data_IF_577548051965
#
_entry.id   IF_577548051965
#
_cell.length_a   1.000
_cell.length_b   1.000
_cell.length_c   1.000
_cell.angle_alpha   90.00
_cell.angle_beta   90.00
_cell.angle_gamma   90.00
#
_symmetry.space_group_name_H-M   'P 1'
#
loop_
_entity.id
_entity.type
_entity.pdbx_description
1 polymer ?
#
# COMPACT_ATOMS: atom_id res chain seq x y z
N UNK A 1 -47.46 13.35 -4.16
CA UNK A 1 -46.86 12.18 -5.10
C UNK A 1 -46.13 11.08 -3.96
N UNK A 2 -46.83 10.16 -3.79
CA UNK A 2 -46.42 8.95 -2.95
C UNK A 2 -45.17 8.49 -3.41
N UNK A 3 -43.78 8.34 -3.34
CA UNK A 3 -42.34 7.97 -3.58
C UNK A 3 -42.59 5.98 -2.84
N UNK A 4 -42.72 5.15 -4.10
CA UNK A 4 -42.93 3.93 -3.57
C UNK A 4 -41.94 3.54 -3.57
N UNK A 5 -42.01 2.88 -2.27
CA UNK A 5 -40.60 2.34 -2.12
C UNK A 5 -40.18 0.63 -2.25
N UNK A 6 -39.69 0.51 -3.06
CA UNK A 6 -39.62 -0.58 -3.58
C UNK A 6 -38.88 -1.45 -2.62
N UNK A 7 -39.75 -2.56 -2.11
CA UNK A 7 -39.95 -3.40 -1.34
C UNK A 7 -39.02 -4.74 -1.47
N UNK A 8 -38.10 -4.90 -2.85
CA UNK A 8 -37.60 -6.36 -3.33
C UNK A 8 -36.14 -6.06 -3.33
N UNK A 9 -35.84 -5.34 -2.48
CA UNK A 9 -33.94 -5.25 -2.35
C UNK A 9 -33.48 -5.94 -1.14
N UNK A 10 -32.90 -7.38 -1.92
CA UNK A 10 -32.61 -8.29 -0.94
C UNK A 10 -31.28 -7.70 -0.49
N UNK A 11 -31.44 -7.56 1.28
CA UNK A 11 -30.13 -7.02 2.04
C UNK A 11 -29.44 -8.33 3.13
N UNK A 12 -28.05 -8.04 2.56
CA UNK A 12 -27.47 -9.26 3.21
C UNK A 12 -27.16 -8.87 4.84
N UNK A 13 -27.15 -10.02 5.87
CA UNK A 13 -27.01 -9.96 6.30
C UNK A 13 -26.00 -8.91 7.38
N UNK A 14 -24.73 -9.08 6.49
CA UNK A 14 -23.63 -7.99 6.91
C UNK A 14 -23.90 -6.72 6.73
N UNK A 15 -24.45 -5.78 5.80
CA UNK A 15 -24.60 -4.71 5.44
C UNK A 15 -25.36 -3.71 6.55
N UNK A 16 -24.66 -3.22 7.07
CA UNK A 16 -25.22 -2.12 8.30
C UNK A 16 -26.03 -1.50 8.16
N UNK A 17 -26.83 -0.93 9.00
CA UNK A 17 -27.97 0.21 9.08
C UNK A 17 -27.03 1.83 8.45
N UNK A 18 -27.73 1.72 7.45
CA UNK A 18 -26.79 3.30 6.76
C UNK A 18 -25.96 3.16 6.03
N UNK A 19 -25.33 1.98 5.01
CA UNK A 19 -24.58 1.38 3.97
C UNK A 19 -24.72 1.87 3.20
N UNK A 20 -24.52 3.16 2.49
CA UNK A 20 -24.83 3.19 0.86
C UNK A 20 -23.68 2.59 -0.30
N UNK A 21 -24.04 2.08 -1.32
CA UNK A 21 -22.80 1.88 -2.05
C UNK A 21 -22.50 2.92 -2.79
N UNK A 22 -21.64 3.69 -2.14
CA UNK A 22 -21.24 5.69 -3.33
C UNK A 22 -20.44 5.34 -4.39
N UNK A 23 -19.60 3.83 -4.11
CA UNK A 23 -18.33 4.19 -5.40
C UNK A 23 -18.46 2.54 -6.02
N UNK A 24 -19.11 3.08 -7.48
CA UNK A 24 -19.39 2.18 -8.67
C UNK A 24 -17.96 1.94 -9.55
N UNK A 25 -17.27 3.00 -9.44
CA UNK A 25 -15.18 2.87 -9.99
C UNK A 25 -14.82 2.49 -9.21
N UNK A 26 -13.78 2.46 -9.52
CA UNK A 26 -12.39 2.29 -9.02
C UNK A 26 -11.92 3.83 -7.91
N UNK A 27 -11.55 3.13 -6.71
CA UNK A 27 -11.27 3.81 -5.69
C UNK A 27 -9.70 4.68 -5.97
N UNK A 28 -9.62 5.79 -5.35
CA UNK A 28 -8.72 7.01 -6.05
C UNK A 28 -7.20 6.19 -5.27
N UNK A 29 -7.12 5.37 -4.44
CA UNK A 29 -5.82 4.91 -4.33
C UNK A 29 -5.62 3.56 -5.32
N UNK A 30 -6.90 2.99 -5.23
CA UNK A 30 -6.71 2.16 -6.67
C UNK A 30 -6.21 2.40 -8.02
N UNK A 31 -6.47 3.86 -8.88
CA UNK A 31 -5.87 4.92 -9.24
C UNK A 31 -4.07 5.18 -9.31
N UNK A 32 -3.75 5.16 -8.07
CA UNK A 32 -2.68 5.20 -7.96
C UNK A 32 -1.53 4.02 -8.06
N UNK A 33 -2.22 2.68 -7.16
CA UNK A 33 -1.43 1.72 -7.61
C UNK A 33 -1.32 1.57 -8.64
N UNK A 34 -2.46 1.54 -9.90
CA UNK A 34 -2.66 1.00 -11.37
C UNK A 34 -1.67 2.54 -12.11
N UNK A 35 -1.48 3.40 -11.95
CA UNK A 35 -0.51 4.15 -12.52
C UNK A 35 1.01 4.01 -12.11
N UNK A 36 0.98 3.52 -10.83
CA UNK A 36 2.21 3.40 -10.53
C UNK A 36 3.13 1.87 -11.06
N UNK A 37 1.55 1.20 -11.02
CA UNK A 37 1.93 -0.04 -11.91
C UNK A 37 2.71 0.07 -13.62
N UNK A 38 1.71 0.61 -14.13
CA UNK A 38 1.96 0.83 -15.30
C UNK A 38 3.39 2.22 -15.50
N UNK A 39 3.55 2.92 -15.15
CA UNK A 39 4.97 3.46 -15.09
C UNK A 39 6.09 2.52 -14.80
N UNK A 40 5.79 1.63 -13.74
CA UNK A 40 7.47 0.76 -13.56
C UNK A 40 7.45 -0.23 -14.62
N UNK A 41 5.75 -0.75 -15.29
CA UNK A 41 6.16 -1.54 -16.08
C UNK A 41 6.48 -1.02 -17.00
N UNK A 42 6.49 -0.23 -17.45
CA UNK A 42 7.29 0.80 -18.71
C UNK A 42 9.05 0.81 -18.18
N UNK A 43 9.35 0.62 -16.97
CA UNK A 43 10.76 1.15 -16.24
C UNK A 43 11.07 -0.76 -16.69
N UNK A 44 10.48 -1.27 -16.56
CA UNK A 44 10.87 -2.67 -16.93
C UNK A 44 11.09 -3.28 -18.54
N UNK A 45 9.86 -3.09 -18.90
CA UNK A 45 10.12 -2.77 -20.74
C UNK A 45 11.50 -2.44 -21.16
N UNK A 46 11.77 -0.88 -20.88
CA UNK A 46 13.10 -0.62 -21.19
C UNK A 46 14.33 -1.05 -20.85
N UNK A 47 14.29 -1.69 -19.60
CA UNK A 47 15.51 -1.88 -18.93
C UNK A 47 15.78 -3.80 -18.88
N UNK A 48 14.71 -4.29 -20.15
CA UNK A 48 14.07 -5.37 -19.80
C UNK A 48 15.82 -6.74 -19.86
N UNK A 49 16.73 -5.74 -20.12
CA UNK A 49 18.26 -6.25 -20.58
C UNK A 49 18.95 -6.51 -19.51
N UNK A 50 18.59 -5.64 -18.51
CA UNK A 50 19.65 -5.14 -17.42
C UNK A 50 19.17 -5.64 -16.41
N UNK A 51 17.58 -6.22 -16.19
CA UNK A 51 17.06 -7.29 -14.93
C UNK A 51 17.30 -8.41 -15.13
N UNK A 52 17.46 -9.06 -13.64
CA UNK A 52 17.38 -10.63 -14.00
C UNK A 52 16.30 -11.48 -13.71
N UNK A 53 15.03 -10.59 -13.53
CA UNK A 53 13.96 -11.64 -13.95
C UNK A 53 12.82 -10.92 -14.74
N UNK A 54 12.83 -10.18 -15.44
CA UNK A 54 12.05 -9.25 -15.94
C UNK A 54 10.51 -10.05 -16.43
N UNK A 55 10.38 -11.09 -17.22
CA UNK A 55 9.18 -11.84 -16.85
C UNK A 55 8.38 -11.97 -15.45
N UNK A 56 9.12 -12.17 -14.50
CA UNK A 56 8.46 -12.38 -13.11
C UNK A 56 7.90 -10.81 -12.67
N UNK A 57 8.96 -9.99 -13.15
CA UNK A 57 7.84 -8.28 -12.73
C UNK A 57 6.84 -8.33 -13.76
N UNK A 58 6.97 -8.42 -14.99
CA UNK A 58 5.52 -8.28 -15.68
C UNK A 58 4.62 -8.85 -15.44
N UNK A 59 5.00 -10.17 -15.39
CA UNK A 59 3.54 -11.18 -14.76
C UNK A 59 3.11 -10.67 -13.46
N UNK A 60 3.65 -10.49 -12.25
CA UNK A 60 3.34 -9.23 -10.85
C UNK A 60 2.84 -8.69 -11.33
N UNK A 61 2.97 -7.48 -11.91
CA UNK A 61 2.36 -6.62 -12.12
C UNK A 61 0.69 -6.86 -13.19
N UNK A 62 1.05 -7.82 -14.17
CA UNK A 62 -0.06 -8.24 -14.90
C UNK A 62 -1.19 -8.71 -13.54
N UNK A 63 -0.85 -9.90 -13.00
CA UNK A 63 -1.35 -10.07 -11.67
C UNK A 63 -2.03 -9.21 -10.33
N UNK A 64 -2.15 -8.38 -10.03
CA UNK A 64 -1.92 -6.46 -9.84
C UNK A 64 -3.49 -6.18 -10.33
N UNK A 65 -3.08 -5.80 -11.25
CA UNK A 65 -4.36 -5.06 -12.11
C UNK A 65 -5.29 -6.17 -12.55
N UNK A 66 -5.40 -7.78 -13.14
CA UNK A 66 -5.99 -8.74 -12.74
C UNK A 66 -6.65 -8.75 -11.30
N UNK A 67 -6.20 -8.76 -10.32
CA UNK A 67 -6.54 -8.84 -8.88
C UNK A 67 -7.46 -7.73 -8.58
N UNK A 68 -7.38 -6.30 -9.13
CA UNK A 68 -8.04 -5.08 -8.64
C UNK A 68 -9.12 -5.10 -9.87
N UNK A 69 -9.39 -5.74 -10.63
CA UNK A 69 -10.08 -5.76 -11.90
C UNK A 69 -11.28 -6.71 -11.16
N UNK A 70 -10.84 -7.91 -10.31
CA UNK A 70 -11.95 -9.15 -9.77
C UNK A 70 -12.13 -8.73 -8.65
N UNK A 71 -11.33 -7.97 -7.86
CA UNK A 71 -12.38 -7.06 -6.66
C UNK A 71 -13.10 -5.83 -6.64
N UNK A 72 -12.84 -5.57 -7.32
CA UNK A 72 -13.68 -4.21 -7.98
C UNK A 72 -15.03 -4.96 -9.24
N UNK A 73 -14.62 -5.76 -9.26
CA UNK A 73 -16.11 -6.69 -10.07
C UNK A 73 -16.90 -7.17 -9.26
N UNK A 74 -16.40 -7.68 -7.95
CA UNK A 74 -16.67 -8.58 -6.73
C UNK A 74 -17.96 -8.11 -6.37
N UNK A 75 -16.97 -6.12 -5.46
CA UNK A 75 -17.48 -5.32 -5.40
C UNK A 75 -18.60 -4.87 -5.61
N UNK A 76 -18.89 -4.58 -6.78
CA UNK A 76 -19.95 -4.23 -7.82
C UNK A 76 -21.24 -5.51 -7.70
N UNK A 77 -20.65 -6.63 -7.57
CA UNK A 77 -22.35 -7.82 -7.45
C UNK A 77 -22.54 -7.71 -6.44
N UNK A 78 -21.48 -7.54 -5.17
CA UNK A 78 -21.62 -8.14 -4.04
C UNK A 78 -21.30 -6.44 -2.91
N UNK A 79 -21.92 -5.53 -3.47
CA UNK A 79 -21.67 -4.22 -2.29
C UNK A 79 -22.03 -3.84 -0.56
N UNK A 80 -20.89 -4.49 -0.18
CA UNK A 80 -20.83 -4.75 1.46
C UNK A 80 -19.30 -4.19 2.20
N UNK A 81 -19.59 -4.23 3.15
CA UNK A 81 -18.38 -3.71 3.94
C UNK A 81 -17.32 -4.87 3.65
N UNK A 82 -17.26 -6.12 3.69
CA UNK A 82 -15.85 -7.06 3.49
C UNK A 82 -15.48 -6.72 2.10
N UNK A 83 -16.33 -6.97 1.13
CA UNK A 83 -15.86 -6.36 -0.32
C UNK A 83 -14.69 -5.06 -0.43
N UNK A 84 -15.68 -4.52 0.34
CA UNK A 84 -14.59 -3.29 0.33
C UNK A 84 -13.84 -3.12 0.93
N UNK A 85 -12.98 -4.18 2.50
CA UNK A 85 -12.36 -4.57 3.17
C UNK A 85 -11.40 -5.11 2.33
N UNK A 86 -12.05 -5.81 1.66
CA UNK A 86 -11.05 -6.98 0.66
C UNK A 86 -10.22 -6.25 -0.06
N UNK A 87 -11.14 -5.41 -1.02
CA UNK A 87 -10.73 -4.64 -1.98
C UNK A 87 -8.98 -3.81 -1.15
N UNK A 88 -9.01 -3.03 -0.53
CA UNK A 88 -8.10 -2.43 0.21
C UNK A 88 -7.48 -3.21 1.25
N UNK A 89 -7.69 -3.85 1.78
CA UNK A 89 -6.56 -5.18 2.69
C UNK A 89 -5.51 -5.74 1.27
N UNK A 90 -6.50 -6.26 -0.08
CA UNK A 90 -5.97 -6.85 -0.86
C UNK A 90 -4.64 -5.74 -1.31
N UNK A 91 -5.16 -4.79 -1.71
CA UNK A 91 -3.57 -3.75 -2.32
C UNK A 91 -2.68 -3.39 -0.88
N UNK A 92 -3.00 -3.18 0.39
CA UNK A 92 -2.12 -3.25 1.00
C UNK A 92 -1.26 -4.36 0.89
N UNK A 93 -1.94 -5.64 1.07
CA UNK A 93 -0.66 -6.78 0.78
C UNK A 93 -0.14 -6.89 -0.11
N UNK A 94 -0.69 -6.38 -1.20
CA UNK A 94 0.27 -6.57 -2.47
C UNK A 94 1.43 -5.13 -2.69
N UNK A 95 1.09 -4.38 -2.33
CA UNK A 95 2.60 -3.51 -1.24
C UNK A 95 3.92 -4.52 -0.81
N UNK A 96 3.93 -5.29 0.09
CA UNK A 96 4.27 -5.79 0.35
C UNK A 96 5.01 -6.72 -0.51
N UNK A 97 4.46 -7.28 -1.22
CA UNK A 97 4.84 -8.69 -2.15
C UNK A 97 6.03 -7.50 -3.43
N UNK A 98 5.15 -6.07 -4.03
CA UNK A 98 6.62 -6.11 -4.91
C UNK A 98 7.36 -4.87 -4.54
N UNK A 99 7.37 -4.60 -3.40
CA UNK A 99 8.85 -4.16 -2.72
C UNK A 99 9.54 -4.73 -2.95
N UNK A 100 9.97 -5.90 -3.00
CA UNK A 100 11.26 -6.34 -3.61
C UNK A 100 11.29 -6.22 -5.05
N UNK A 101 10.22 -5.83 -6.14
CA UNK A 101 11.11 -5.39 -7.03
C UNK A 101 11.40 -4.16 -7.39
N UNK A 102 11.74 -2.88 -6.20
CA UNK A 102 11.94 -1.95 -6.30
C UNK A 102 13.36 -2.22 -6.17
N UNK A 103 13.77 -3.07 -5.26
CA UNK A 103 15.38 -3.52 -5.49
C UNK A 103 16.36 -4.12 -6.43
N UNK A 104 15.28 -4.69 -7.35
CA UNK A 104 16.26 -5.14 -8.90
C UNK A 104 16.16 -3.61 -9.48
N UNK A 105 14.88 -2.75 -9.44
CA UNK A 105 15.28 -1.54 -10.28
C UNK A 105 16.18 -0.24 -10.14
N UNK A 106 16.47 -0.64 -8.27
CA UNK A 106 17.68 0.35 -7.79
C UNK A 106 18.65 -0.22 -8.29
N UNK A 107 19.24 -1.42 -8.57
CA UNK A 107 20.44 -1.80 -8.75
C UNK A 107 20.44 -1.46 -10.22
N UNK A 108 19.67 -1.01 -11.28
CA UNK A 108 20.48 -0.73 -12.96
C UNK A 108 21.13 0.81 -12.35
N UNK A 109 20.58 1.65 -10.95
CA UNK A 109 21.43 2.82 -10.92
C UNK A 109 22.86 2.71 -10.01
N UNK A 110 23.31 3.58 -10.09
CA UNK A 110 24.62 3.43 -9.22
C UNK A 110 24.48 3.67 -7.93
N UNK A 111 25.16 3.20 -6.79
CA UNK A 111 24.46 3.29 -5.48
C UNK A 111 25.08 4.81 -5.05
N UNK A 112 24.22 5.74 -4.86
CA UNK A 112 24.41 6.99 -4.48
C UNK A 112 24.43 7.63 -2.72
N UNK A 113 24.81 6.39 -2.09
CA UNK A 113 24.38 6.92 -0.96
C UNK A 113 26.00 7.21 -0.10
N UNK A 114 26.72 7.59 -1.08
CA UNK A 114 28.46 7.85 -0.65
C UNK A 114 28.00 9.77 -0.85
N UNK A 115 26.88 10.12 -1.73
CA UNK A 115 26.82 11.07 -2.05
C UNK A 115 25.55 11.82 -0.51
N UNK A 116 25.26 11.29 -0.15
CA UNK A 116 24.22 11.74 0.83
C UNK A 116 25.01 11.71 2.10
N UNK A 117 26.25 10.73 2.40
CA UNK A 117 27.26 10.58 3.52
C UNK A 117 27.73 11.92 3.29
N UNK A 118 28.43 12.18 2.15
CA UNK A 118 29.12 13.33 2.09
C UNK A 118 28.14 14.41 2.22
N UNK A 119 26.68 14.80 2.10
CA UNK A 119 26.36 15.78 2.51
C UNK A 119 26.05 15.76 3.31
N UNK A 120 25.56 14.95 4.45
CA UNK A 120 25.65 15.15 5.49
C UNK A 120 26.73 15.99 6.10
N UNK A 121 27.86 14.84 6.47
CA UNK A 121 28.92 15.33 6.57
C UNK A 121 29.68 16.98 6.05
N UNK A 122 28.75 17.53 4.96
CA UNK A 122 29.01 18.69 4.82
C UNK A 122 28.20 19.44 5.70
N UNK A 123 26.95 19.17 5.73
CA UNK A 123 26.01 19.75 6.54
C UNK A 123 25.86 20.00 7.82
N UNK A 124 26.64 18.34 8.51
CA UNK A 124 26.49 18.72 9.88
C UNK A 124 27.77 18.52 10.92
N UNK A 125 28.80 18.34 9.68
CA UNK A 125 30.31 18.43 10.08
C UNK A 125 30.48 17.36 10.85
N UNK A 126 29.03 16.15 10.73
CA UNK A 126 29.75 14.75 11.25
C UNK A 126 28.52 13.59 11.02
N UNK A 127 28.59 12.49 10.64
CA UNK A 127 27.50 11.74 10.58
C UNK A 127 26.80 11.27 11.56
N UNK A 128 25.72 11.76 12.13
CA UNK A 128 24.74 11.88 12.68
C UNK A 128 24.34 10.67 13.27
N UNK A 129 23.64 9.81 12.53
CA UNK A 129 23.55 8.23 12.42
C UNK A 129 24.75 7.29 13.25
N UNK A 130 26.11 7.79 12.50
CA UNK A 130 27.43 6.88 13.56
C UNK A 130 27.53 7.24 14.75
N UNK A 131 27.28 8.48 14.92
CA UNK A 131 27.64 9.09 16.01
C UNK A 131 26.60 8.93 17.30
N UNK A 132 25.14 8.72 16.97
CA UNK A 132 24.48 8.11 18.05
C UNK A 132 24.83 6.89 17.88
N UNK A 133 25.08 5.64 16.89
CA UNK A 133 25.33 4.47 17.11
C UNK A 133 26.43 4.50 18.38
N UNK A 134 27.59 5.15 18.14
CA UNK A 134 28.78 5.37 19.23
C UNK A 134 27.84 5.66 20.62
N UNK A 135 27.79 7.17 20.44
CA UNK A 135 27.22 7.48 22.22
C UNK A 135 26.14 6.57 22.52
N UNK A 136 25.37 5.88 21.94
CA UNK A 136 24.47 4.53 22.75
C UNK A 136 24.32 3.08 22.54
N UNK A 137 26.10 2.78 22.70
CA UNK A 137 26.46 1.27 22.24
C UNK A 137 25.62 0.05 23.40
N UNK A 138 24.24 0.86 23.58
CA UNK A 138 23.61 -0.81 24.51
C UNK A 138 22.53 -0.93 23.63
N UNK A 139 22.54 -2.62 23.62
CA UNK A 139 21.72 -3.89 22.88
C UNK A 139 20.58 -3.48 23.30
N UNK A 140 20.32 -2.61 24.55
CA UNK A 140 18.33 -2.25 24.87
C UNK A 140 18.58 -1.60 24.05
N UNK A 141 18.91 -0.45 23.55
CA UNK A 141 18.76 1.12 22.64
C UNK A 141 18.35 0.67 21.32
N UNK A 142 19.72 -0.40 21.44
CA UNK A 142 19.35 -1.20 19.57
C UNK A 142 18.15 -1.68 19.29
N UNK A 143 17.52 -2.78 20.59
CA UNK A 143 16.43 -3.15 20.36
C UNK A 143 15.18 -2.75 20.19
N UNK A 144 15.17 -1.21 21.37
CA UNK A 144 14.05 -0.91 21.22
C UNK A 144 13.33 0.35 20.21
N UNK A 145 14.81 0.58 19.12
CA UNK A 145 14.89 1.30 18.20
C UNK A 145 14.18 0.11 17.35
N UNK A 146 14.24 -1.07 16.78
CA UNK A 146 13.94 -1.98 15.83
C UNK A 146 12.99 -2.68 16.39
N UNK A 147 12.16 -2.46 17.69
CA UNK A 147 10.84 -2.77 17.78
C UNK A 147 9.93 -1.58 17.70
N UNK A 148 10.63 -0.18 17.30
CA UNK A 148 9.50 1.08 17.23
C UNK A 148 9.91 0.93 15.73
N UNK A 149 10.89 0.64 15.03
CA UNK A 149 10.97 0.24 13.18
C UNK A 149 9.72 -0.41 13.11
N UNK A 150 9.91 -1.91 13.85
CA UNK A 150 8.82 -3.28 13.63
C UNK A 150 7.74 -3.11 13.72
N UNK A 151 7.05 -2.30 14.64
CA UNK A 151 5.56 -1.49 15.30
C UNK A 151 5.15 -0.77 13.87
N UNK A 152 5.76 -0.47 13.39
CA UNK A 152 5.30 0.35 11.60
C UNK A 152 4.33 0.09 11.29
N UNK A 153 4.56 -1.83 10.94
CA UNK A 153 3.45 -2.28 10.34
C UNK A 153 2.67 -2.94 11.07
N UNK A 154 2.79 -3.63 11.95
CA UNK A 154 1.28 -3.72 12.98
C UNK A 154 0.89 -2.20 13.03
N UNK A 155 1.13 -1.10 13.10
CA UNK A 155 -0.07 0.39 13.35
C UNK A 155 -0.44 0.44 12.29
N UNK A 156 -0.23 0.26 10.85
CA UNK A 156 -0.85 0.16 9.98
C UNK A 156 -2.18 -0.42 9.81
N UNK A 157 -2.19 -1.50 10.24
CA UNK A 157 -3.65 -2.55 10.54
C UNK A 157 -4.06 -2.50 11.16
N UNK A 158 -3.60 -1.92 12.51
CA UNK A 158 -4.34 -1.56 13.45
C UNK A 158 -4.98 -0.24 13.49
N UNK A 159 -4.90 0.72 12.33
CA UNK A 159 -5.15 1.83 12.11
C UNK A 159 -6.40 1.54 11.17
N UNK A 160 -6.22 0.95 10.33
CA UNK A 160 -7.26 0.33 8.99
C UNK A 160 -8.15 -0.34 9.67
N UNK A 161 -7.97 -1.28 10.58
CA UNK A 161 -8.90 -1.93 11.53
C UNK A 161 -9.58 -1.28 12.37
N UNK A 162 -9.20 -0.19 12.75
CA UNK A 162 -10.39 0.92 14.15
C UNK A 162 -10.79 1.27 12.91
N UNK A 163 -10.51 1.96 11.72
CA UNK A 163 -11.51 3.15 10.85
C UNK A 163 -12.40 1.95 10.69
N UNK A 164 -12.47 0.90 10.12
CA UNK A 164 -12.91 -0.12 9.55
C UNK A 164 -14.41 -0.63 10.67
N UNK A 165 -14.01 -0.83 11.47
CA UNK A 165 -14.93 -0.87 12.86
C UNK A 165 -15.63 0.26 13.74
N UNK A 166 -15.09 1.19 13.59
CA UNK A 166 -15.44 2.18 14.43
C UNK A 166 -15.71 3.46 13.53
N UNK A 167 -15.55 4.07 12.13
CA UNK A 167 -15.48 5.46 11.68
C UNK A 167 -15.55 4.58 10.54
N UNK A 168 -16.46 3.73 10.07
CA UNK A 168 -16.35 2.96 8.53
C UNK A 168 -16.27 4.14 7.23
N UNK A 169 -17.13 5.23 7.66
CA UNK A 169 -17.39 6.61 6.71
C UNK A 169 -16.02 7.28 6.37
N UNK A 170 -15.08 7.05 7.29
CA UNK A 170 -13.40 7.39 7.05
C UNK A 170 -12.44 6.83 6.43
N UNK A 171 -13.03 5.14 6.47
CA UNK A 171 -12.15 4.04 5.96
C UNK A 171 -11.67 4.56 4.55
N UNK A 172 -11.65 4.33 3.66
CA UNK A 172 -11.74 4.65 2.28
C UNK A 172 -10.78 5.17 2.42
N UNK A 173 -10.91 6.90 2.99
CA UNK A 173 -10.10 8.03 3.10
C UNK A 173 -8.57 8.12 3.85
N UNK A 174 -8.76 7.07 5.02
CA UNK A 174 -7.65 6.22 5.79
C UNK A 174 -6.76 5.85 5.10
N UNK A 175 -7.45 4.55 4.47
CA UNK A 175 -6.86 3.66 3.57
C UNK A 175 -5.96 4.77 2.30
N UNK A 176 -6.32 5.59 1.94
CA UNK A 176 -5.60 6.45 0.96
C UNK A 176 -4.34 7.06 1.42
N UNK A 177 -4.00 7.61 2.50
CA UNK A 177 -3.48 8.88 3.49
C UNK A 177 -2.51 7.73 3.82
N UNK A 178 -2.50 6.56 4.26
CA UNK A 178 -1.55 5.40 5.29
C UNK A 178 -0.76 4.80 4.24
#
# INVERSE_FOLDING_TARGET
MVKRRNKNTFTWPWQGKGWTAEHKGLLPFEWVVLAYMAFTLLIVLFTSTKLVNPDAMIWGRVRVGAMTIALWAVYRMMPCKLTMFARVAAQMGMLAWWYPDTYEINRMFPNLDHLFATWEQQLFGFQPALDFARAFPSPIVSELMDCGYAAYYPMIAVVLLFYFFKRYGEFEKTAFII
#
